data_IF_830542479863
#
_entry.id   IF_830542479863
#
_cell.length_a   1.000
_cell.length_b   1.000
_cell.length_c   1.000
_cell.angle_alpha   90.00
_cell.angle_beta   90.00
_cell.angle_gamma   90.00
#
_symmetry.space_group_name_H-M   'P 1'
#
loop_
_entity.id
_entity.type
_entity.pdbx_description
1 polymer ?
#
# COMPACT_ATOMS: atom_id res chain seq x y z
N UNK A 1 -19.86 10.63 17.61
CA UNK A 1 -19.47 10.70 16.36
C UNK A 1 -20.30 10.39 15.04
N UNK A 2 -20.96 11.51 14.50
CA UNK A 2 -22.04 10.49 13.29
C UNK A 2 -21.49 9.36 12.23
N UNK A 3 -21.97 8.78 12.26
CA UNK A 3 -21.55 7.18 11.08
C UNK A 3 -21.21 8.02 9.77
N UNK A 4 -22.19 9.10 9.27
CA UNK A 4 -21.52 10.11 8.08
C UNK A 4 -20.20 10.17 8.00
N UNK A 5 -19.88 11.01 9.66
CA UNK A 5 -18.01 11.71 9.32
C UNK A 5 -17.22 10.54 9.62
N UNK A 6 -17.54 9.23 10.25
CA UNK A 6 -16.52 8.35 10.02
C UNK A 6 -16.21 7.81 8.90
N UNK A 7 -17.41 7.92 8.36
CA UNK A 7 -17.28 7.17 6.83
C UNK A 7 -16.35 8.03 6.08
N UNK A 8 -16.46 9.81 5.82
CA UNK A 8 -15.95 10.61 4.91
C UNK A 8 -14.30 10.66 5.69
N UNK A 9 -13.83 10.39 7.17
CA UNK A 9 -13.00 10.41 7.96
C UNK A 9 -12.04 9.35 7.28
N UNK A 10 -12.78 7.84 7.05
CA UNK A 10 -12.55 6.29 6.77
C UNK A 10 -11.98 6.70 5.62
N UNK A 11 -12.60 7.37 4.74
CA UNK A 11 -12.20 7.29 3.36
C UNK A 11 -11.26 8.30 2.52
N UNK A 12 -11.14 9.33 3.31
CA UNK A 12 -10.05 10.13 3.83
C UNK A 12 -9.05 9.86 3.95
N UNK A 13 -8.64 9.06 4.81
CA UNK A 13 -7.87 8.35 5.20
C UNK A 13 -7.08 6.90 4.11
N UNK A 14 -8.10 6.51 3.39
CA UNK A 14 -7.36 5.57 2.87
C UNK A 14 -7.35 5.50 1.63
N UNK A 15 -7.39 6.88 0.87
CA UNK A 15 -7.27 7.79 -0.13
C UNK A 15 -5.76 7.95 -0.02
N UNK A 16 -5.55 8.88 1.35
CA UNK A 16 -4.45 9.23 1.87
C UNK A 16 -3.45 8.64 1.71
N UNK A 17 -2.98 7.38 2.23
CA UNK A 17 -2.45 6.14 2.55
C UNK A 17 -2.17 5.80 1.03
N UNK A 18 -3.01 5.26 0.03
CA UNK A 18 -3.17 5.02 -1.05
C UNK A 18 -1.87 5.77 -2.16
N UNK A 19 -2.45 7.41 -1.92
CA UNK A 19 -1.22 8.51 -2.39
C UNK A 19 0.15 8.60 -1.64
N UNK A 20 0.31 7.96 -0.48
CA UNK A 20 0.89 8.08 0.00
C UNK A 20 1.96 6.70 -0.29
N UNK A 21 1.37 5.75 -0.14
CA UNK A 21 2.28 4.93 -0.54
C UNK A 21 2.34 4.47 -2.35
N UNK A 22 1.71 5.13 -3.19
CA UNK A 22 2.32 5.40 -4.43
C UNK A 22 3.52 5.98 -4.41
N UNK A 23 3.40 7.37 -4.12
CA UNK A 23 4.36 8.60 -4.11
C UNK A 23 5.31 7.82 -3.19
N UNK A 24 5.50 6.96 -2.09
CA UNK A 24 6.89 6.88 -1.38
C UNK A 24 7.52 5.74 -2.07
N UNK A 25 6.92 4.73 -2.10
CA UNK A 25 7.35 3.26 -2.87
C UNK A 25 8.29 3.97 -3.93
N UNK A 26 7.78 4.61 -5.18
CA UNK A 26 7.98 5.16 -6.37
C UNK A 26 10.06 5.82 -5.94
N UNK A 27 9.47 6.54 -5.21
CA UNK A 27 10.92 7.16 -4.63
C UNK A 27 11.68 6.49 -4.01
N UNK A 28 11.83 5.59 -3.62
CA UNK A 28 12.53 4.58 -2.82
C UNK A 28 13.47 3.07 -3.50
N UNK A 29 12.33 2.72 -4.29
CA UNK A 29 12.21 1.57 -4.86
C UNK A 29 12.27 2.19 -6.60
N UNK A 30 13.64 2.33 -7.26
CA UNK A 30 13.77 2.33 -8.74
C UNK A 30 13.14 1.13 -9.50
N UNK A 31 13.23 0.17 -9.29
CA UNK A 31 12.33 -0.87 -10.38
C UNK A 31 10.57 -0.45 -10.10
N UNK A 32 9.80 0.19 -8.94
CA UNK A 32 8.86 0.78 -8.74
C UNK A 32 8.40 1.82 -9.48
N UNK A 33 9.34 2.73 -10.06
CA UNK A 33 9.65 4.28 -10.77
C UNK A 33 8.99 3.68 -12.08
N UNK A 34 9.20 2.61 -12.55
CA UNK A 34 8.59 2.28 -13.96
C UNK A 34 7.15 1.36 -14.01
N UNK A 35 7.33 1.11 -12.82
CA UNK A 35 5.89 0.06 -12.56
C UNK A 35 4.81 0.31 -11.31
N UNK A 36 4.88 2.36 -11.33
CA UNK A 36 4.02 2.86 -10.40
C UNK A 36 2.46 2.27 -10.19
N UNK A 37 2.10 1.44 -11.44
CA UNK A 37 0.85 0.91 -11.69
C UNK A 37 0.86 -0.58 -10.68
N UNK A 38 1.62 -0.77 -10.50
CA UNK A 38 1.34 -2.14 -9.82
C UNK A 38 1.12 -2.46 -8.33
N UNK A 39 2.09 -0.82 -7.78
CA UNK A 39 1.57 -0.51 -6.28
C UNK A 39 -0.49 0.24 -6.64
N UNK A 40 -0.43 0.74 -7.29
CA UNK A 40 -2.18 1.19 -8.02
C UNK A 40 -3.04 -0.09 -7.76
N UNK A 41 -2.81 -1.33 -8.40
CA UNK A 41 -3.08 -2.03 -8.48
C UNK A 41 -3.32 -3.21 -7.47
N UNK A 42 -2.07 -3.53 -6.68
CA UNK A 42 -1.89 -3.71 -5.17
C UNK A 42 -3.53 -2.93 -4.01
N UNK A 43 -2.86 -1.68 -4.43
CA UNK A 43 -3.99 -1.30 -3.39
C UNK A 43 -5.79 -1.38 -3.75
N UNK A 44 -6.12 -1.12 -5.48
CA UNK A 44 -7.22 -1.74 -5.46
C UNK A 44 -7.88 -3.11 -5.00
N UNK A 45 -6.99 -3.87 -5.48
CA UNK A 45 -7.21 -5.42 -4.64
C UNK A 45 -7.40 -5.50 -3.32
N UNK A 46 -6.23 -5.17 -2.56
CA UNK A 46 -6.65 -4.81 -1.36
C UNK A 46 -7.76 -4.18 -0.55
N UNK A 47 -8.24 -2.59 -1.66
CA UNK A 47 -9.52 -2.63 -1.17
C UNK A 47 -10.61 -3.02 -1.60
N UNK A 48 -10.54 -3.78 -2.47
CA UNK A 48 -11.38 -4.83 -2.82
C UNK A 48 -12.10 -6.02 -1.93
N UNK A 49 -10.61 -6.60 -1.55
CA UNK A 49 -11.01 -7.73 -0.59
C UNK A 49 -11.27 -7.38 0.54
N UNK A 50 -10.69 -6.04 0.94
CA UNK A 50 -11.35 -5.17 2.23
C UNK A 50 -13.13 -5.33 2.06
N UNK A 51 -13.34 -4.80 1.17
CA UNK A 51 -15.13 -4.53 1.12
C UNK A 51 -15.81 -5.71 1.16
N UNK A 52 -15.29 -7.35 0.61
CA UNK A 52 -15.64 -8.37 0.20
C UNK A 52 -15.69 -8.82 1.54
N UNK A 53 -14.72 -8.58 2.48
CA UNK A 53 -14.57 -8.98 4.19
C UNK A 53 -15.35 -8.43 5.28
N UNK A 54 -15.48 -7.13 4.89
CA UNK A 54 -16.32 -6.41 5.69
C UNK A 54 -17.59 -7.27 6.36
N UNK A 55 -18.23 -7.44 7.90
CA UNK A 55 -19.04 -7.52 8.68
C UNK A 55 -19.58 -6.05 9.14
N UNK A 56 -20.44 -6.04 9.77
CA UNK A 56 -21.22 -4.43 10.70
C UNK A 56 -20.87 -4.76 11.68
N UNK A 57 -20.47 -5.87 12.35
CA UNK A 57 -20.03 -6.43 13.76
C UNK A 57 -18.12 -6.57 14.43
N UNK A 58 -17.50 -6.63 13.18
CA UNK A 58 -16.10 -6.74 13.31
C UNK A 58 -15.69 -5.37 13.79
N UNK A 59 -14.83 -5.51 14.90
CA UNK A 59 -13.64 -4.28 15.40
C UNK A 59 -12.80 -4.39 14.40
N UNK A 60 -12.42 -2.78 13.89
CA UNK A 60 -11.75 -2.55 13.33
C UNK A 60 -10.25 -3.47 13.05
N UNK A 61 -10.07 -3.39 11.76
CA UNK A 61 -8.71 -4.61 11.41
C UNK A 61 -7.06 -4.42 12.36
N UNK A 62 -6.70 -4.95 13.36
CA UNK A 62 -5.70 -4.53 14.44
C UNK A 62 -4.29 -4.91 13.76
N UNK A 63 -4.86 -5.78 12.07
CA UNK A 63 -3.50 -6.31 11.45
C UNK A 63 -2.87 -5.17 10.81
N UNK A 64 -3.81 -4.08 10.47
CA UNK A 64 -3.50 -2.91 9.42
C UNK A 64 -2.21 -2.41 9.79
N UNK A 65 -1.84 -1.87 10.77
CA UNK A 65 -0.67 -1.20 11.54
C UNK A 65 0.48 -2.09 11.16
N UNK A 66 0.37 -3.39 11.73
CA UNK A 66 1.75 -4.38 11.91
C UNK A 66 2.16 -4.40 10.15
N UNK A 67 0.63 -5.13 9.44
CA UNK A 67 1.06 -5.12 8.23
C UNK A 67 1.84 -3.89 7.08
N UNK A 68 1.09 -2.65 7.62
CA UNK A 68 1.96 -1.39 7.02
C UNK A 68 3.47 -1.32 7.39
N UNK A 69 3.48 -1.17 8.66
CA UNK A 69 4.88 -1.19 9.57
C UNK A 69 6.05 -2.78 8.51
N UNK A 70 5.38 -3.46 8.18
CA UNK A 70 6.42 -4.52 7.92
C UNK A 70 6.67 -4.15 6.32
N UNK A 71 5.64 -3.41 5.47
CA UNK A 71 5.90 -3.30 4.59
C UNK A 71 6.97 -1.89 4.33
N UNK A 72 7.26 -0.67 5.49
CA UNK A 72 7.82 0.20 5.60
C UNK A 72 9.22 -0.09 6.03
N UNK A 73 9.30 -1.60 6.51
CA UNK A 73 10.62 -1.65 7.13
C UNK A 73 11.11 -2.91 6.00
N UNK A 74 10.50 -3.47 5.13
CA UNK A 74 10.83 -4.28 4.15
C UNK A 74 11.63 -3.33 2.98
N UNK A 75 11.05 -2.21 2.63
CA UNK A 75 11.55 -1.27 1.82
C UNK A 75 12.86 -0.59 2.18
N UNK A 76 12.59 0.14 3.52
CA UNK A 76 13.31 0.59 4.01
C UNK A 76 15.39 -0.62 4.59
N UNK A 77 14.59 -1.67 3.93
CA UNK A 77 15.66 -2.38 4.50
C UNK A 77 16.34 -2.49 2.73
N UNK A 78 15.70 -2.90 1.61
CA UNK A 78 15.98 -2.41 0.14
C UNK A 78 16.49 -1.24 -0.27
N UNK A 79 16.36 -0.67 0.56
CA UNK A 79 16.79 1.04 0.51
C UNK A 79 18.34 1.23 0.70
N UNK A 80 19.07 0.73 1.29
CA UNK A 80 20.06 0.81 1.58
C UNK A 80 20.87 -0.04 0.37
N UNK A 81 20.45 -0.23 -0.33
CA UNK A 81 21.33 -0.91 -1.78
C UNK A 81 22.06 0.40 -3.07
N UNK A 82 21.27 1.53 -2.82
CA UNK A 82 21.82 2.40 -4.10
C UNK A 82 23.02 2.91 -3.69
N UNK A 83 24.25 2.73 -4.09
CA UNK A 83 25.40 3.56 -4.35
C UNK A 83 25.36 4.39 -4.92
N UNK A 84 25.24 6.15 -4.86
CA UNK A 84 24.99 6.85 -5.66
C UNK A 84 26.69 7.59 -5.88
N UNK A 85 27.66 6.58 -5.85
CA UNK A 85 28.93 7.02 -6.21
C UNK A 85 29.04 6.44 -7.64
N UNK A 86 28.56 7.25 -8.56
CA UNK A 86 28.80 7.35 -10.09
C UNK A 86 28.33 8.46 -10.63
N UNK A 87 29.40 9.73 -11.01
CA UNK A 87 28.88 10.81 -12.12
C UNK A 87 28.70 10.30 -13.79
N UNK A 88 28.53 9.10 -14.04
CA UNK A 88 28.25 8.59 -15.60
C UNK A 88 27.05 8.61 -15.70
N UNK A 89 26.92 9.27 -16.75
CA UNK A 89 25.51 9.51 -17.27
C UNK A 89 24.74 8.08 -17.78
N UNK A 90 23.39 7.82 -16.93
CA UNK A 90 22.95 6.48 -17.41
C UNK A 90 22.27 6.16 -18.48
N UNK A 91 22.74 6.31 -19.21
CA UNK A 91 22.21 5.09 -20.41
C UNK A 91 22.73 3.57 -20.55
N UNK A 92 22.46 2.49 -19.73
CA UNK A 92 22.81 1.36 -19.60
C UNK A 92 23.62 0.75 -19.03
N UNK A 93 24.18 1.07 -18.06
CA UNK A 93 24.91 0.32 -16.65
C UNK A 93 23.56 -0.94 -16.32
N UNK A 94 25.03 -1.54 -16.20
CA UNK A 94 23.94 -3.02 -15.82
C UNK A 94 24.09 -2.50 -14.12
N UNK A 95 23.08 -2.34 -13.33
CA UNK A 95 22.97 -2.01 -11.98
C UNK A 95 23.15 -3.51 -11.23
N UNK A 96 24.18 -3.62 -10.78
CA UNK A 96 24.69 -4.59 -9.93
C UNK A 96 24.40 -4.31 -8.54
N UNK A 97 22.91 -4.85 -8.85
CA UNK A 97 21.85 -5.33 -7.37
C UNK A 97 22.65 -5.67 -6.11
N UNK A 98 23.49 -5.33 -5.44
CA UNK A 98 23.90 -6.26 -4.32
C UNK A 98 22.55 -6.74 -3.27
N UNK A 99 21.64 -7.33 -3.91
CA UNK A 99 20.56 -7.08 -3.26
C UNK A 99 19.20 -8.44 -3.99
N UNK A 100 18.88 -8.47 -2.93
CA UNK A 100 17.52 -9.83 -3.46
C UNK A 100 17.16 -9.75 -4.82
N UNK A 101 16.71 -10.39 -5.60
CA UNK A 101 16.59 -9.69 -7.55
C UNK A 101 14.86 -9.03 -7.20
N UNK A 102 14.95 -8.76 -8.00
CA UNK A 102 13.65 -7.87 -8.58
C UNK A 102 12.47 -8.56 -8.98
N UNK A 103 12.54 -9.88 -9.48
CA UNK A 103 11.61 -10.50 -9.54
C UNK A 103 10.60 -11.38 -8.04
N UNK A 104 11.73 -11.32 -6.90
CA UNK A 104 10.92 -11.62 -5.53
C UNK A 104 10.35 -10.48 -4.87
N UNK A 105 11.37 -9.00 -5.28
CA UNK A 105 10.84 -7.75 -4.61
C UNK A 105 9.55 -7.57 -5.20
N UNK A 106 9.20 -7.45 -6.25
CA UNK A 106 8.19 -6.64 -6.90
C UNK A 106 7.15 -7.47 -6.48
N UNK A 107 6.61 -8.91 -6.50
CA UNK A 107 5.38 -9.63 -6.17
C UNK A 107 5.25 -9.30 -4.17
N UNK A 108 6.41 -9.49 -3.20
CA UNK A 108 6.23 -9.57 -1.91
C UNK A 108 6.23 -7.94 -1.95
N UNK A 109 6.02 -7.06 -2.53
CA UNK A 109 5.39 -5.61 -2.31
C UNK A 109 4.27 -4.96 -2.44
N UNK A 110 4.17 -5.66 -3.61
CA UNK A 110 2.41 -6.30 -4.31
C UNK A 110 1.20 -6.77 -3.44
N UNK A 111 2.17 -8.11 -2.89
CA UNK A 111 0.66 -8.58 -1.67
C UNK A 111 0.80 -8.01 -0.81
N UNK A 112 2.15 -6.99 0.08
CA UNK A 112 1.87 -6.35 1.48
C UNK A 112 1.31 -4.80 0.99
N UNK A 113 0.96 -4.23 -0.24
CA UNK A 113 0.47 -3.17 -0.36
C UNK A 113 -0.86 -4.02 -0.56
N UNK A 114 -1.47 -4.71 -0.85
CA UNK A 114 -2.50 -5.42 -0.87
C UNK A 114 -3.44 -5.74 0.37
N UNK A 115 -2.55 -6.54 0.91
CA UNK A 115 -2.57 -6.49 2.63
C UNK A 115 -2.46 -5.39 3.20
N UNK A 116 -1.91 -4.44 3.13
CA UNK A 116 -1.99 -2.80 4.00
C UNK A 116 -3.44 -2.02 3.40
N UNK A 117 -3.62 -2.27 2.15
CA UNK A 117 -4.78 -2.08 1.90
C UNK A 117 -6.54 -2.86 2.23
N UNK A 118 -5.82 -3.50 2.50
CA UNK A 118 -7.53 -4.55 2.49
C UNK A 118 -8.26 -3.95 4.08
N UNK A 119 -7.07 -3.41 5.09
CA UNK A 119 -7.72 -2.92 6.80
C UNK A 119 -8.52 -2.10 6.34
N UNK A 120 -7.42 -0.56 5.38
CA UNK A 120 -8.96 0.87 5.36
C UNK A 120 -10.14 0.34 4.49
N UNK A 121 -9.97 -0.75 3.37
CA UNK A 121 -10.81 -1.17 2.85
C UNK A 121 -11.98 -1.66 3.74
N UNK A 122 -11.91 -2.58 4.20
CA UNK A 122 -12.57 -3.07 4.93
C UNK A 122 -13.65 -2.49 6.25
N UNK A 123 -12.46 -1.04 6.54
CA UNK A 123 -13.36 -0.09 7.94
C UNK A 123 -14.35 0.74 6.40
N UNK A 124 -14.22 1.21 5.88
CA UNK A 124 -14.69 1.86 5.02
C UNK A 124 -16.10 1.27 4.40
N UNK A 125 -16.04 -0.49 4.29
CA UNK A 125 -17.15 -1.13 3.87
C UNK A 125 -18.15 -1.24 5.45
N UNK A 126 -17.57 -1.14 6.51
CA UNK A 126 -17.84 -1.62 7.39
C UNK A 126 -18.80 -0.61 8.25
N UNK A 127 -18.14 0.84 7.53
CA UNK A 127 -19.13 1.91 7.63
C UNK A 127 -20.15 2.42 6.89
N UNK A 128 -20.06 1.93 5.62
CA UNK A 128 -21.22 1.89 4.98
C UNK A 128 -22.21 0.91 5.13
N UNK A 129 -21.75 -0.49 5.88
CA UNK A 129 -23.28 -1.25 6.17
C UNK A 129 -23.75 -0.53 7.53
N UNK A 130 -23.31 0.31 7.99
CA UNK A 130 -23.76 0.57 9.21
C UNK A 130 -24.84 2.15 8.84
N UNK A 131 -24.61 2.40 7.86
CA UNK A 131 -25.69 3.41 7.05
C UNK A 131 -27.22 3.06 7.10
N UNK A 132 -28.02 4.13 8.32
CA UNK A 132 -29.45 3.86 7.89
C UNK A 132 -29.74 3.80 6.59
N UNK A 133 -30.51 3.25 6.07
CA UNK A 133 -31.72 2.74 4.37
C UNK A 133 -32.19 4.45 4.24
N UNK A 134 -31.39 4.66 3.23
CA UNK A 134 -32.25 6.37 2.90
C UNK A 134 -33.50 5.53 2.19
N UNK A 135 -34.57 5.41 3.18
CA UNK A 135 -35.81 5.08 2.40
C UNK A 135 -36.80 6.68 1.96
#
# INVERSE_FOLDING_TARGET
MSVRVRLVLASGLMLFLELCLIRWLGAHLLHLSYFSNMVLLGSFLGIGLGFLRAKPDRSPPMYFPVVLMLLLGLVLIFHGGIDRSGTDLIYFTTVSTSGPPPWLVLPAVFILVAAAMMGPGELVAACFLRLPRLD
#
